data_IF_456006034122
#
_entry.id   IF_456006034122
#
_cell.length_a   1.000
_cell.length_b   1.000
_cell.length_c   1.000
_cell.angle_alpha   90.00
_cell.angle_beta   90.00
_cell.angle_gamma   90.00
#
_symmetry.space_group_name_H-M   'P 1'
#
loop_
_entity.id
_entity.type
_entity.pdbx_description
1 polymer ?
#
# COMPACT_ATOMS: atom_id res chain seq x y z
N UNK A 1 -15.66 -0.78 -9.23
CA UNK A 1 -14.80 0.39 -8.67
C UNK A 1 -15.49 2.15 -8.30
N UNK A 2 -16.42 2.10 -9.30
CA UNK A 2 -17.57 3.12 -9.06
C UNK A 2 -18.12 3.16 -7.61
N UNK A 3 -18.81 2.25 -6.69
CA UNK A 3 -19.24 2.08 -5.59
C UNK A 3 -18.63 1.93 -4.59
N UNK A 4 -17.15 2.12 -4.62
CA UNK A 4 -16.10 1.80 -2.90
C UNK A 4 -15.74 3.85 -3.03
N UNK A 5 -15.48 4.09 -4.19
CA UNK A 5 -15.18 5.90 -4.43
C UNK A 5 -16.24 6.02 -4.09
N UNK A 6 -17.86 5.90 -4.17
CA UNK A 6 -19.03 6.45 -3.70
C UNK A 6 -19.39 6.56 -1.83
N UNK A 7 -18.29 5.59 -1.77
CA UNK A 7 -18.37 5.26 -0.15
C UNK A 7 -17.36 6.19 0.78
N UNK A 8 -16.38 6.45 0.02
CA UNK A 8 -15.18 6.94 0.63
C UNK A 8 -15.70 8.80 0.73
N UNK A 9 -16.36 9.11 -0.16
CA UNK A 9 -16.95 10.87 -0.54
C UNK A 9 -17.28 11.54 0.61
N UNK A 10 -18.27 10.73 1.64
CA UNK A 10 -18.56 11.47 2.53
C UNK A 10 -17.98 11.54 3.91
N UNK A 11 -17.13 10.88 4.03
CA UNK A 11 -15.49 10.99 4.61
C UNK A 11 -14.68 12.11 4.15
N UNK A 12 -14.71 11.66 3.02
CA UNK A 12 -13.79 13.69 2.19
C UNK A 12 -14.21 14.42 2.42
N UNK A 13 -15.14 14.65 2.28
CA UNK A 13 -15.89 15.72 2.15
C UNK A 13 -16.28 16.18 3.60
N UNK A 14 -16.07 15.63 4.63
CA UNK A 14 -15.70 15.71 6.69
C UNK A 14 -14.43 16.39 6.48
N UNK A 15 -13.52 15.81 5.85
CA UNK A 15 -12.41 16.16 5.63
C UNK A 15 -11.76 16.95 5.05
N UNK A 16 -12.13 17.73 4.10
CA UNK A 16 -12.24 18.59 3.01
C UNK A 16 -11.10 19.17 3.02
N UNK A 17 -10.74 19.76 4.11
CA UNK A 17 -9.56 21.07 4.08
C UNK A 17 -8.47 20.05 4.18
N UNK A 18 -8.04 19.16 4.91
CA UNK A 18 -7.04 17.98 4.61
C UNK A 18 -6.96 17.12 3.21
N UNK A 19 -7.80 16.97 2.85
CA UNK A 19 -7.29 16.10 1.63
C UNK A 19 -7.16 17.54 0.35
N UNK A 20 -7.58 18.77 0.33
CA UNK A 20 -6.94 20.00 -0.47
C UNK A 20 -5.18 20.09 -0.01
N UNK A 21 -4.82 19.68 1.10
CA UNK A 21 -3.30 19.46 1.77
C UNK A 21 -2.92 18.94 1.26
N UNK A 22 -3.51 17.94 1.14
CA UNK A 22 -2.63 16.27 0.77
C UNK A 22 -2.80 16.44 -0.44
N UNK A 23 -3.31 16.76 -1.30
CA UNK A 23 -3.45 17.12 -3.13
C UNK A 23 -2.51 17.86 -3.17
N UNK A 24 -1.94 19.26 -2.45
CA UNK A 24 -1.23 19.99 -2.67
C UNK A 24 0.19 19.73 -2.27
N UNK A 25 0.15 18.87 -1.34
CA UNK A 25 1.90 18.52 -0.80
C UNK A 25 1.94 17.14 -2.00
N UNK A 26 1.31 16.67 -2.37
CA UNK A 26 1.18 15.31 -3.36
C UNK A 26 1.71 15.70 -5.08
N UNK A 27 1.12 16.93 -5.05
CA UNK A 27 1.57 17.41 -6.70
C UNK A 27 2.97 18.15 -6.63
N UNK A 28 3.21 19.03 -5.48
CA UNK A 28 4.59 19.54 -4.53
C UNK A 28 5.66 18.68 -4.79
N UNK A 29 5.32 17.55 -4.16
CA UNK A 29 6.49 16.35 -4.06
C UNK A 29 6.81 15.83 -5.35
N UNK A 30 5.84 15.55 -6.30
CA UNK A 30 5.84 15.03 -7.91
C UNK A 30 6.63 16.00 -8.46
N UNK A 31 6.00 17.06 -8.61
CA UNK A 31 7.24 18.16 -8.77
C UNK A 31 8.25 18.46 -8.58
N UNK A 32 8.84 18.19 -7.64
CA UNK A 32 10.31 18.83 -6.57
C UNK A 32 10.87 17.62 -7.35
N UNK A 33 10.55 16.23 -7.38
CA UNK A 33 11.01 15.26 -7.22
C UNK A 33 11.61 14.98 -9.02
N UNK A 34 10.84 15.33 -9.86
CA UNK A 34 10.44 15.41 -11.32
C UNK A 34 11.69 16.32 -11.64
N UNK A 35 11.74 17.75 -11.36
CA UNK A 35 12.26 18.70 -11.45
C UNK A 35 14.12 18.77 -11.36
N UNK A 36 13.83 17.67 -9.96
CA UNK A 36 15.20 17.95 -9.40
C UNK A 36 16.32 17.77 -10.46
N UNK A 37 16.39 16.52 -11.23
CA UNK A 37 17.63 16.04 -12.35
C UNK A 37 17.63 17.18 -13.49
N UNK A 38 16.63 17.62 -13.57
CA UNK A 38 16.79 19.14 -14.76
C UNK A 38 17.23 19.92 -14.51
N UNK A 39 17.64 20.60 -13.22
CA UNK A 39 18.27 21.43 -12.26
C UNK A 39 19.39 20.98 -12.43
N UNK A 40 19.59 20.08 -11.80
CA UNK A 40 20.86 19.28 -11.57
C UNK A 40 21.92 19.24 -12.83
N UNK A 41 21.18 18.57 -14.27
CA UNK A 41 21.63 18.73 -15.73
C UNK A 41 22.30 20.63 -16.00
N UNK A 42 21.46 21.49 -15.18
CA UNK A 42 21.53 22.78 -16.06
C UNK A 42 22.63 22.89 -15.04
N UNK A 43 22.70 22.88 -14.11
CA UNK A 43 24.10 23.06 -13.59
C UNK A 43 25.36 22.65 -13.74
N UNK A 44 25.45 21.10 -14.39
CA UNK A 44 26.06 20.57 -14.61
C UNK A 44 26.73 21.47 -15.97
N UNK A 45 25.68 21.48 -16.91
CA UNK A 45 25.90 22.47 -18.21
C UNK A 45 26.62 23.33 -18.50
N UNK A 46 26.61 24.02 -17.48
CA UNK A 46 26.96 25.43 -17.00
C UNK A 46 28.27 25.39 -16.64
N UNK A 47 28.55 24.36 -15.59
CA UNK A 47 29.94 24.41 -15.02
C UNK A 47 30.90 23.60 -16.06
N UNK A 48 30.52 23.08 -17.23
CA UNK A 48 31.44 22.30 -17.87
C UNK A 48 31.80 23.41 -19.26
N UNK A 49 30.62 23.77 -19.40
CA UNK A 49 30.69 24.81 -20.78
C UNK A 49 31.64 26.43 -20.32
N UNK A 50 31.31 27.13 -19.46
CA UNK A 50 31.63 28.63 -19.05
C UNK A 50 32.48 28.01 -18.00
N UNK A 51 33.86 27.87 -17.62
CA UNK A 51 34.38 27.63 -16.33
C UNK A 51 35.34 29.53 -16.05
N UNK A 52 34.00 29.72 -16.15
CA UNK A 52 33.88 31.09 -14.86
C UNK A 52 33.93 30.63 -13.42
N UNK A 53 34.52 30.25 -12.26
CA UNK A 53 34.77 30.15 -11.57
C UNK A 53 34.16 30.68 -9.89
N UNK A 54 33.72 32.29 -10.73
CA UNK A 54 32.81 33.48 -9.63
C UNK A 54 31.50 32.98 -9.31
N UNK A 55 30.81 31.75 -10.03
CA UNK A 55 29.72 31.67 -9.21
C UNK A 55 29.51 30.22 -9.09
N UNK A 56 30.50 29.55 -8.75
CA UNK A 56 29.86 28.29 -8.53
C UNK A 56 29.25 27.46 -6.92
N UNK A 57 29.62 28.87 -6.24
CA UNK A 57 28.91 29.15 -5.29
C UNK A 57 27.63 28.89 -5.05
N UNK A 58 27.34 30.15 -6.12
CA UNK A 58 25.82 30.62 -6.42
C UNK A 58 24.80 28.45 -6.64
N UNK A 59 25.67 28.69 -7.52
CA UNK A 59 24.82 26.96 -8.57
C UNK A 59 24.58 25.94 -6.93
N UNK A 60 25.78 25.76 -6.40
CA UNK A 60 26.36 25.02 -4.94
C UNK A 60 24.67 25.01 -3.99
N UNK A 61 24.44 26.31 -3.72
CA UNK A 61 23.49 26.40 -2.96
C UNK A 61 22.18 26.66 -3.91
N UNK A 62 21.86 26.58 -4.92
CA UNK A 62 20.94 26.41 -5.63
C UNK A 62 20.73 24.80 -5.87
N UNK A 63 21.65 24.28 -5.78
CA UNK A 63 21.61 22.89 -5.64
C UNK A 63 20.73 22.22 -4.30
N UNK A 64 21.80 23.09 -3.32
CA UNK A 64 21.30 22.60 -2.07
C UNK A 64 19.98 22.51 -1.52
N UNK A 65 19.21 24.15 -1.87
CA UNK A 65 18.27 24.50 -1.52
C UNK A 65 16.83 24.00 -2.39
N UNK A 66 17.16 23.76 -3.68
CA UNK A 66 16.47 22.88 -4.25
C UNK A 66 16.45 21.03 -3.49
N UNK A 67 17.50 20.76 -3.64
CA UNK A 67 17.60 19.33 -2.82
C UNK A 67 16.67 19.41 -1.43
N UNK A 68 17.05 20.48 -0.81
CA UNK A 68 16.63 20.31 0.84
C UNK A 68 14.51 20.68 0.69
N UNK A 69 14.36 21.11 -0.42
CA UNK A 69 13.10 21.71 -0.51
C UNK A 69 12.29 20.09 -1.13
N UNK A 70 13.07 19.18 -2.01
CA UNK A 70 12.54 17.90 -2.35
C UNK A 70 12.58 16.95 -1.38
N UNK A 71 13.62 17.06 -0.27
CA UNK A 71 13.90 16.05 1.09
C UNK A 71 12.72 16.77 1.78
N UNK A 72 12.51 17.64 1.63
CA UNK A 72 11.15 18.45 2.94
C UNK A 72 9.79 17.44 2.60
N UNK A 73 9.58 17.88 1.06
CA UNK A 73 8.12 17.22 0.63
C UNK A 73 8.31 15.86 0.65
N UNK A 74 9.45 15.57 0.35
CA UNK A 74 9.48 13.63 0.51
C UNK A 74 9.23 13.30 1.70
N UNK A 75 9.56 14.10 1.97
CA UNK A 75 9.41 13.54 3.94
C UNK A 75 7.83 13.89 4.48
N UNK A 76 7.16 15.14 4.11
CA UNK A 76 5.86 15.27 4.39
C UNK A 76 4.79 14.77 3.67
N UNK A 77 5.20 13.98 2.87
CA UNK A 77 4.01 13.18 1.56
C UNK A 77 3.36 12.28 2.53
N UNK A 78 4.43 11.14 2.69
CA UNK A 78 3.97 10.46 4.06
C UNK A 78 3.52 10.27 5.30
N UNK A 79 3.95 11.59 5.80
CA UNK A 79 3.33 11.58 7.08
C UNK A 79 1.88 12.39 7.04
N UNK A 80 1.66 13.46 5.90
CA UNK A 80 0.17 13.72 5.63
C UNK A 80 -1.03 12.36 5.41
N UNK A 81 -0.04 11.83 4.70
CA UNK A 81 -0.86 10.67 4.39
C UNK A 81 -1.09 9.58 5.34
N UNK A 82 -0.42 9.55 6.11
CA UNK A 82 -0.94 8.42 7.38
C UNK A 82 -1.94 9.16 8.37
N UNK A 83 -1.51 10.47 8.74
CA UNK A 83 -2.87 11.32 9.22
C UNK A 83 -3.98 11.58 8.58
N UNK A 84 -3.90 11.25 7.62
CA UNK A 84 -5.07 11.58 6.65
C UNK A 84 -6.14 10.46 6.90
N UNK A 85 -5.47 8.65 6.56
CA UNK A 85 -5.76 7.68 6.94
C UNK A 85 -5.92 7.22 8.29
N UNK A 86 -5.21 7.83 9.37
CA UNK A 86 -5.54 7.73 10.92
C UNK A 86 -6.81 8.62 10.68
N UNK A 87 -7.26 9.68 10.35
CA UNK A 87 -8.40 10.78 10.65
C UNK A 87 -9.64 9.99 10.02
N UNK A 88 -9.62 9.25 8.59
CA UNK A 88 -10.27 8.91 8.20
C UNK A 88 -11.01 8.16 8.84
N UNK A 89 -9.71 6.93 9.30
CA UNK A 89 -10.33 5.46 10.17
C UNK A 89 -11.18 5.72 11.21
N UNK A 90 -10.75 6.90 11.92
CA UNK A 90 -11.57 7.25 13.10
C UNK A 90 -12.79 7.74 12.55
N UNK A 91 -13.25 8.35 11.76
CA UNK A 91 -14.59 8.85 11.64
C UNK A 91 -15.20 7.47 11.02
N UNK A 92 -15.07 6.61 10.45
CA UNK A 92 -15.38 5.11 10.08
C UNK A 92 -15.62 4.73 10.91
N UNK A 93 -14.96 4.62 11.86
CA UNK A 93 -14.98 3.78 13.21
C UNK A 93 -16.30 4.16 14.23
N UNK A 94 -16.20 5.40 14.44
CA UNK A 94 -17.42 6.29 14.70
C UNK A 94 -18.85 6.14 14.42
N UNK A 95 -18.62 5.85 12.96
CA UNK A 95 -20.22 5.95 12.27
C UNK A 95 -20.38 4.39 12.39
N UNK A 96 -19.54 3.79 12.24
CA UNK A 96 -20.15 2.25 12.58
C UNK A 96 -20.21 1.70 13.72
N UNK A 97 -19.82 2.52 14.85
CA UNK A 97 -19.77 1.90 16.41
C UNK A 97 -21.61 2.72 16.67
N UNK A 98 -21.45 3.79 15.72
CA UNK A 98 -23.15 4.24 16.41
C UNK A 98 -23.89 3.56 15.29
N UNK A 99 -23.89 3.17 14.28
CA UNK A 99 -24.86 2.45 13.49
C UNK A 99 -25.11 0.68 14.20
N UNK A 100 -24.09 0.18 14.78
CA UNK A 100 -24.13 -1.12 16.04
C UNK A 100 -24.76 -0.93 17.10
N UNK A 101 -24.91 0.15 17.58
CA UNK A 101 -25.56 0.52 19.05
C UNK A 101 -26.70 0.77 18.36
N UNK A 102 -27.50 1.07 17.78
CA UNK A 102 -29.01 0.81 17.40
C UNK A 102 -29.31 -0.32 16.63
N UNK A 103 -28.92 -1.31 16.85
CA UNK A 103 -29.26 -2.75 16.33
C UNK A 103 -29.93 -3.27 17.10
N UNK A 104 -30.81 -4.35 17.39
CA UNK A 104 -31.49 -4.82 18.37
C UNK A 104 -30.94 -6.19 18.75
N UNK A 105 -31.80 -6.63 20.08
CA UNK A 105 -31.02 -7.75 20.38
C UNK A 105 -30.35 -9.35 19.45
N UNK A 106 -31.56 -9.08 18.37
CA UNK A 106 -31.61 -10.43 17.17
C UNK A 106 -29.98 -10.25 16.69
N UNK A 107 -29.86 -8.96 16.37
CA UNK A 107 -28.31 -8.68 15.73
C UNK A 107 -27.33 -9.45 16.46
N UNK A 108 -27.34 -8.49 17.86
CA UNK A 108 -26.30 -9.24 18.79
C UNK A 108 -26.72 -11.08 18.97
N UNK A 109 -27.81 -11.54 19.09
CA UNK A 109 -27.57 -12.95 19.09
C UNK A 109 -27.21 -13.69 17.95
N UNK A 110 -26.83 -13.04 16.74
CA UNK A 110 -26.32 -13.70 15.58
C UNK A 110 -24.95 -13.21 15.24
N UNK A 111 -24.57 -12.49 15.72
CA UNK A 111 -22.95 -11.75 15.70
C UNK A 111 -22.28 -12.23 16.76
N UNK A 112 -21.17 -12.78 17.12
CA UNK A 112 -20.30 -12.45 18.19
C UNK A 112 -19.70 -11.74 18.97
N UNK A 113 -19.55 -11.11 19.48
CA UNK A 113 -19.00 -9.47 20.20
C UNK A 113 -17.21 -9.99 19.40
N UNK A 114 -16.79 -10.97 20.06
CA UNK A 114 -15.01 -10.53 19.29
C UNK A 114 -15.30 -10.85 17.76
N UNK A 115 -16.07 -10.99 17.08
CA UNK A 115 -15.97 -10.77 15.43
C UNK A 115 -16.56 -9.10 15.27
N UNK A 116 -17.68 -8.79 16.04
CA UNK A 116 -17.55 -7.27 15.87
C UNK A 116 -16.22 -6.32 16.49
N UNK A 117 -16.00 -6.55 17.65
CA UNK A 117 -14.36 -5.81 18.29
C UNK A 117 -13.61 -5.97 16.45
N UNK A 118 -12.90 -7.26 16.20
CA UNK A 118 -12.09 -7.35 15.11
C UNK A 118 -12.46 -6.83 13.83
N UNK A 119 -13.73 -6.79 13.58
CA UNK A 119 -13.91 -5.43 12.52
C UNK A 119 -13.88 -4.20 12.59
N UNK A 120 -14.21 -3.99 14.15
CA UNK A 120 -14.12 -2.28 14.17
C UNK A 120 -12.44 -2.01 14.69
N UNK A 121 -11.81 -2.60 14.87
CA UNK A 121 -10.32 -2.54 15.25
C UNK A 121 -9.45 -3.09 13.52
N UNK A 122 -9.31 -4.36 13.60
CA UNK A 122 -8.42 -4.90 12.51
C UNK A 122 -9.28 -4.80 10.82
N UNK A 123 -10.04 -4.96 11.18
CA UNK A 123 -10.39 -4.44 9.53
C UNK A 123 -10.66 -2.64 8.72
N UNK A 124 -10.48 -2.09 9.68
CA UNK A 124 -10.51 -0.66 9.31
C UNK A 124 -9.24 0.09 9.70
N UNK A 125 -8.28 -0.27 10.69
CA UNK A 125 -6.97 0.06 11.41
C UNK A 125 -6.01 -1.17 10.70
N UNK A 126 -4.81 0.18 10.51
CA UNK A 126 -3.71 -0.75 9.94
C UNK A 126 -3.19 -1.03 8.20
N UNK A 127 -2.00 -1.58 7.94
CA UNK A 127 -1.45 -1.05 6.65
C UNK A 127 -2.80 -1.87 5.99
N UNK A 128 -2.91 -1.41 4.41
CA UNK A 128 -3.31 -1.92 3.55
C UNK A 128 -5.01 -2.85 4.31
N UNK A 129 -5.37 -1.98 4.79
CA UNK A 129 -6.77 -2.00 5.89
C UNK A 129 -7.91 -0.22 5.36
N UNK A 130 -8.84 -0.60 5.36
CA UNK A 130 -10.17 0.31 5.25
C UNK A 130 -9.41 1.71 4.95
N UNK A 131 -8.79 2.15 6.51
CA UNK A 131 -8.64 3.54 6.63
C UNK A 131 -7.38 3.85 6.03
N UNK A 132 -6.51 2.99 5.10
CA UNK A 132 -5.16 2.82 4.46
C UNK A 132 -5.57 3.15 2.75
N UNK A 133 -6.48 2.55 2.65
CA UNK A 133 -6.89 2.86 1.14
C UNK A 133 -7.90 4.11 1.19
N UNK A 134 -8.53 4.75 1.90
CA UNK A 134 -9.28 5.97 2.26
C UNK A 134 -8.65 7.65 1.42
N UNK A 135 -6.58 7.17 1.75
CA UNK A 135 -6.04 8.34 1.24
C UNK A 135 -4.48 7.51 0.69
N UNK A 136 -4.00 6.21 1.66
CA UNK A 136 -2.92 6.05 0.50
C UNK A 136 -3.51 5.12 -0.51
N UNK A 137 -4.10 4.00 -0.44
CA UNK A 137 -4.34 3.37 -1.35
C UNK A 137 -4.89 3.95 -2.77
N UNK A 138 -6.25 4.94 -2.89
CA UNK A 138 -6.29 5.35 -4.40
C UNK A 138 -5.16 6.37 -4.19
N UNK A 139 -4.84 7.10 -3.51
CA UNK A 139 -3.40 8.33 -4.52
C UNK A 139 -2.20 7.70 -5.08
N UNK A 140 -2.13 6.58 -4.30
CA UNK A 140 -0.51 6.06 -4.87
C UNK A 140 -0.71 5.72 -6.32
N UNK A 141 -1.79 5.32 -6.64
CA UNK A 141 -1.91 4.67 -8.28
C UNK A 141 -1.69 6.32 -8.81
N UNK A 142 -2.90 7.34 -8.69
CA UNK A 142 -2.51 8.95 -9.20
C UNK A 142 -1.33 9.14 -8.96
N UNK A 143 -0.99 9.13 -8.28
CA UNK A 143 0.73 9.55 -7.90
C UNK A 143 2.02 8.87 -8.61
N UNK A 144 1.61 8.03 -9.11
CA UNK A 144 2.38 6.60 -9.81
C UNK A 144 1.89 7.28 -11.25
N UNK A 145 0.82 7.61 -12.00
CA UNK A 145 0.62 7.57 -13.17
C UNK A 145 0.98 9.41 -13.18
N UNK A 146 0.62 10.40 -12.46
CA UNK A 146 1.04 11.80 -12.81
C UNK A 146 2.92 11.95 -12.73
N UNK A 147 3.43 11.04 -11.77
CA UNK A 147 5.58 11.07 -11.82
C UNK A 147 5.53 10.47 -12.97
N UNK A 148 4.81 9.53 -13.94
CA UNK A 148 5.08 9.08 -15.05
C UNK A 148 5.19 9.54 -16.43
N UNK A 149 3.87 10.05 -16.22
CA UNK A 149 3.48 11.13 -17.06
C UNK A 149 4.36 12.70 -17.41
N UNK A 150 4.72 13.34 -16.51
CA UNK A 150 5.74 14.09 -15.96
C UNK A 150 6.96 13.99 -16.26
N UNK A 151 7.39 12.17 -15.79
CA UNK A 151 8.72 12.40 -16.16
C UNK A 151 8.96 12.10 -17.56
N UNK A 152 7.82 11.42 -18.27
CA UNK A 152 7.97 11.52 -19.86
C UNK A 152 7.25 12.53 -20.62
N UNK A 153 6.88 13.87 -20.19
CA UNK A 153 6.61 15.05 -20.56
C UNK A 153 8.04 15.34 -20.80
N UNK A 154 9.14 15.91 -19.56
CA UNK A 154 9.97 16.17 -19.26
C UNK A 154 11.19 15.72 -20.07
N UNK A 155 11.65 14.48 -20.34
CA UNK A 155 12.52 13.83 -21.23
C UNK A 155 11.90 14.21 -22.73
N UNK A 156 11.00 13.91 -23.15
CA UNK A 156 10.80 14.16 -24.59
C UNK A 156 10.83 15.45 -24.63
N UNK A 157 10.49 16.25 -24.21
CA UNK A 157 11.42 17.90 -24.14
C UNK A 157 12.77 18.37 -24.49
N UNK A 158 13.56 16.82 -23.57
CA UNK A 158 15.15 17.13 -23.58
C UNK A 158 15.61 16.54 -24.86
N UNK A 159 15.18 15.27 -25.34
CA UNK A 159 15.69 14.50 -26.32
C UNK A 159 14.87 13.17 -26.37
N UNK A 160 13.74 12.93 -27.49
CA UNK A 160 12.42 12.14 -27.76
C UNK A 160 13.35 10.84 -28.17
N UNK A 161 14.63 10.90 -28.86
CA UNK A 161 15.07 9.57 -29.28
C UNK A 161 15.53 8.85 -27.93
N UNK A 162 16.27 9.55 -27.01
CA UNK A 162 16.70 8.78 -25.78
C UNK A 162 15.33 8.50 -24.75
N UNK A 163 14.45 8.80 -25.08
CA UNK A 163 13.05 8.74 -24.25
C UNK A 163 12.27 7.65 -24.73
N UNK A 164 13.10 7.25 -26.20
CA UNK A 164 11.66 6.20 -26.74
C UNK A 164 12.85 5.04 -26.43
N UNK A 165 14.11 5.00 -25.94
CA UNK A 165 14.81 4.16 -25.99
C UNK A 165 14.98 3.77 -24.85
N UNK A 166 14.71 4.87 -23.41
CA UNK A 166 14.46 4.64 -21.65
C UNK A 166 13.05 3.92 -21.51
N UNK A 167 11.65 4.29 -22.62
CA UNK A 167 10.11 3.86 -22.46
C UNK A 167 10.93 1.87 -23.11
N UNK A 168 10.72 1.99 -23.85
CA UNK A 168 10.73 0.64 -24.89
C UNK A 168 10.92 -0.47 -23.73
N UNK A 169 11.34 -0.96 -22.39
CA UNK A 169 11.26 -1.90 -21.15
C UNK A 169 9.99 -1.71 -20.87
N UNK A 170 9.24 -1.04 -20.66
CA UNK A 170 8.05 -0.83 -19.94
C UNK A 170 6.70 -1.49 -20.31
N UNK A 171 6.80 -1.34 -21.61
CA UNK A 171 5.69 -2.24 -22.11
C UNK A 171 5.79 -4.20 -21.94
N UNK A 172 6.96 -4.58 -21.42
CA UNK A 172 7.66 -5.78 -21.48
C UNK A 172 7.19 -6.07 -20.02
N UNK A 173 7.74 -5.55 -19.17
CA UNK A 173 7.64 -5.11 -17.36
C UNK A 173 6.06 -5.35 -17.66
N UNK A 174 5.39 -4.09 -17.55
CA UNK A 174 3.63 -4.13 -17.63
C UNK A 174 2.95 -5.91 -18.17
N UNK A 175 4.05 -5.97 -19.26
CA UNK A 175 3.43 -7.59 -19.80
C UNK A 175 3.46 -8.66 -18.56
N UNK A 176 4.69 -8.62 -18.27
CA UNK A 176 5.04 -9.68 -17.18
C UNK A 176 4.22 -9.72 -15.54
N UNK A 177 4.16 -8.41 -15.41
CA UNK A 177 3.39 -7.69 -14.16
C UNK A 177 1.87 -8.60 -14.18
N UNK A 178 1.12 -8.06 -15.33
CA UNK A 178 0.31 -8.54 -15.59
C UNK A 178 -0.45 -10.01 -15.66
N UNK A 179 0.90 -10.83 -16.32
CA UNK A 179 0.78 -12.35 -16.54
C UNK A 179 0.95 -13.06 -15.16
N UNK A 180 1.99 -12.28 -13.97
CA UNK A 180 2.27 -13.22 -13.17
C UNK A 180 1.15 -12.74 -11.81
N UNK A 181 0.16 -11.56 -12.19
CA UNK A 181 -0.66 -11.47 -11.30
C UNK A 181 -1.90 -12.66 -10.66
N UNK A 182 -2.14 -13.31 -11.83
CA UNK A 182 -3.23 -14.48 -11.65
C UNK A 182 -2.65 -15.56 -11.05
N UNK A 183 -1.32 -15.97 -11.14
CA UNK A 183 -0.54 -16.76 -10.31
C UNK A 183 -0.24 -16.26 -8.62
N UNK A 184 -0.22 -15.37 -8.60
CA UNK A 184 -0.35 -14.61 -7.17
C UNK A 184 -1.27 -14.79 -6.86
N UNK A 185 -2.21 -14.07 -7.22
CA UNK A 185 -3.74 -14.58 -6.76
C UNK A 185 -4.33 -15.51 -6.48
N UNK A 186 -3.87 -16.90 -7.22
CA UNK A 186 -4.21 -17.97 -6.58
C UNK A 186 -3.03 -18.59 -5.74
N UNK A 187 -2.50 -17.97 -5.68
CA UNK A 187 -1.19 -19.11 -4.70
C UNK A 187 -1.80 -18.36 -3.44
N UNK A 188 -2.00 -17.26 -3.33
CA UNK A 188 -2.39 -16.23 -2.01
C UNK A 188 -3.70 -16.23 -1.62
N UNK A 189 -4.88 -17.08 -2.58
CA UNK A 189 -6.37 -17.84 -2.12
C UNK A 189 -6.14 -19.00 -1.57
N UNK A 190 -5.43 -19.86 -1.89
CA UNK A 190 -4.34 -21.36 -1.09
C UNK A 190 -4.23 -20.82 -0.19
N UNK A 191 -3.14 -19.66 0.66
CA UNK A 191 -2.49 -19.96 1.49
C UNK A 191 -3.58 -19.66 2.33
N UNK A 192 -4.15 -18.73 1.98
CA UNK A 192 -5.59 -17.88 3.06
C UNK A 192 -6.85 -18.82 3.00
N UNK A 193 -7.10 -20.08 2.24
CA UNK A 193 -7.63 -21.04 2.50
C UNK A 193 -7.06 -21.99 3.60
N UNK A 194 -5.77 -22.72 3.49
CA UNK A 194 -5.30 -23.27 4.28
C UNK A 194 -4.73 -22.65 5.72
N UNK A 195 -4.25 -21.12 5.95
CA UNK A 195 -4.73 -20.22 7.21
C UNK A 195 -6.45 -20.94 7.83
N UNK A 196 -7.22 -20.50 7.28
CA UNK A 196 -8.78 -20.77 7.49
C UNK A 196 -9.00 -21.89 8.08
N UNK A 197 -8.56 -22.74 7.44
CA UNK A 197 -8.57 -24.60 7.59
C UNK A 197 -7.81 -24.87 9.62
N UNK A 198 -6.80 -24.26 9.46
CA UNK A 198 -6.00 -24.25 10.40
C UNK A 198 -6.68 -23.50 11.49
N UNK A 199 -7.43 -22.49 11.61
CA UNK A 199 -7.73 -21.84 12.58
C UNK A 199 -9.02 -22.48 12.92
N UNK A 200 -10.04 -23.20 11.99
CA UNK A 200 -10.99 -24.01 12.12
C UNK A 200 -10.57 -25.41 13.30
N UNK A 201 -9.45 -25.96 12.50
CA UNK A 201 -9.17 -26.97 13.59
C UNK A 201 -8.77 -27.02 15.36
N UNK A 202 -8.35 -25.21 15.24
CA UNK A 202 -8.17 -24.53 16.84
C UNK A 202 -9.14 -24.48 17.16
N UNK A 203 -10.32 -23.72 16.74
CA UNK A 203 -11.18 -23.02 17.10
C UNK A 203 -12.37 -24.56 18.16
N UNK A 204 -11.87 -25.36 17.09
CA UNK A 204 -12.80 -26.99 17.09
C UNK A 204 -12.22 -27.28 18.34
N UNK A 205 -10.54 -27.90 18.59
CA UNK A 205 -10.07 -27.74 19.48
C UNK A 205 -10.43 -27.54 20.74
N UNK A 206 -9.98 -26.12 20.84
CA UNK A 206 -10.34 -24.98 22.40
C UNK A 206 -11.53 -24.98 22.49
N UNK A 207 -12.80 -24.92 21.74
CA UNK A 207 -14.24 -24.64 22.19
C UNK A 207 -14.55 -26.46 22.50
N UNK A 208 -13.83 -27.33 22.44
CA UNK A 208 -14.11 -28.77 22.71
C UNK A 208 -13.28 -29.43 23.58
N UNK A 209 -12.26 -28.47 24.09
CA UNK A 209 -11.40 -28.60 25.21
C UNK A 209 -11.70 -29.93 26.10
N UNK A 210 -12.27 -29.70 26.82
CA UNK A 210 -13.02 -30.82 28.00
C UNK A 210 -13.08 -32.04 27.59
N UNK A 211 -13.60 -31.95 26.21
CA UNK A 211 -13.69 -33.32 25.38
C UNK A 211 -12.73 -34.07 25.23
N UNK A 212 -11.69 -32.74 24.75
CA UNK A 212 -10.19 -34.03 24.23
C UNK A 212 -9.27 -33.83 25.11
N UNK A 213 -9.65 -33.70 26.51
CA UNK A 213 -8.62 -33.96 27.80
C UNK A 213 -9.57 -35.02 28.60
N UNK A 214 -10.47 -34.99 28.42
CA UNK A 214 -11.44 -36.07 29.17
C UNK A 214 -11.19 -37.34 28.71
N UNK A 215 -11.12 -37.58 27.39
CA UNK A 215 -10.79 -38.61 26.28
C UNK A 215 -9.30 -38.87 26.12
N UNK A 216 -8.27 -37.98 26.60
CA UNK A 216 -6.93 -38.18 26.22
C UNK A 216 -6.47 -38.24 25.03
N UNK A 217 -7.06 -37.58 24.54
CA UNK A 217 -7.15 -37.09 22.81
C UNK A 217 -6.50 -36.44 22.33
N UNK A 218 -5.22 -35.78 23.28
CA UNK A 218 -4.38 -34.29 23.31
C UNK A 218 -3.34 -35.15 21.69
N UNK A 219 -2.83 -36.21 21.81
CA UNK A 219 -2.09 -36.27 20.79
C UNK A 219 -2.64 -36.81 19.47
N UNK A 220 -3.96 -37.31 19.86
CA UNK A 220 -4.83 -37.37 18.29
C UNK A 220 -5.00 -35.94 17.61
N UNK A 221 -5.32 -35.11 18.60
CA UNK A 221 -5.36 -34.00 18.32
C UNK A 221 -3.94 -33.21 17.62
N UNK A 222 -2.93 -33.43 18.38
CA UNK A 222 -2.03 -32.79 17.76
C UNK A 222 -1.52 -33.17 16.17
N UNK A 223 -1.85 -34.76 15.87
CA UNK A 223 -1.63 -35.09 14.32
C UNK A 223 -2.32 -34.38 13.54
N UNK A 224 -3.97 -34.12 14.09
CA UNK A 224 -4.51 -33.49 13.31
C UNK A 224 -3.93 -31.93 12.80
N UNK A 225 -3.56 -31.42 13.47
CA UNK A 225 -3.31 -29.85 13.68
C UNK A 225 -1.78 -30.70 12.83
N UNK A 226 -0.95 -30.91 13.12
CA UNK A 226 0.55 -30.92 12.73
C UNK A 226 0.26 -31.39 10.82
N UNK A 227 -1.02 -32.08 11.02
CA UNK A 227 -0.80 -32.19 9.28
C UNK A 227 -1.29 -30.91 8.39
N UNK A 228 -2.78 -30.25 9.18
CA UNK A 228 -2.61 -29.03 8.34
C UNK A 228 -2.28 -27.79 7.92
N UNK A 229 -0.94 -27.92 9.50
CA UNK A 229 0.44 -27.20 9.42
C UNK A 229 1.17 -27.06 8.54
N UNK A 230 1.50 -28.61 7.94
CA UNK A 230 2.01 -28.94 6.94
C UNK A 230 1.79 -28.63 5.56
N UNK A 231 0.57 -28.85 5.35
CA UNK A 231 -0.68 -28.35 4.17
C UNK A 231 -0.43 -26.52 4.24
N UNK A 232 -0.52 -26.04 5.09
CA UNK A 232 -0.13 -24.25 5.46
C UNK A 232 1.17 -24.36 4.73
N UNK A 233 2.24 -24.58 5.54
CA UNK A 233 3.58 -24.25 4.99
C UNK A 233 3.92 -24.45 3.74
N UNK A 234 3.54 -25.35 3.47
CA UNK A 234 3.54 -25.86 1.76
C UNK A 234 2.85 -25.26 0.79
N UNK A 235 1.34 -24.44 1.01
CA UNK A 235 1.07 -22.77 0.75
C UNK A 235 1.84 -21.49 0.83
N UNK A 236 2.25 -21.80 1.77
CA UNK A 236 3.22 -20.82 1.63
C UNK A 236 4.64 -20.46 0.79
N UNK A 237 5.49 -21.91 1.03
CA UNK A 237 6.21 -22.02 0.10
C UNK A 237 6.14 -21.87 -0.88
N UNK A 238 4.84 -21.98 -1.36
CA UNK A 238 4.79 -21.13 -3.21
C UNK A 238 4.65 -19.84 -2.74
N UNK A 239 3.77 -18.77 -2.20
CA UNK A 239 4.23 -17.82 -2.43
C UNK A 239 5.06 -17.11 -2.00
N UNK A 240 6.27 -17.83 -0.98
CA UNK A 240 7.36 -17.30 -1.26
C UNK A 240 8.26 -17.69 -2.31
N UNK A 241 8.10 -19.05 -2.79
CA UNK A 241 8.83 -19.07 -4.28
C UNK A 241 8.66 -18.38 -5.38
N UNK A 242 6.85 -17.94 -5.47
CA UNK A 242 6.41 -16.83 -7.11
C UNK A 242 7.10 -15.30 -6.26
N UNK A 243 6.88 -14.65 -4.42
CA UNK A 243 7.34 -13.68 -4.45
C UNK A 243 9.08 -13.62 -4.53
N UNK A 244 9.74 -14.24 -4.05
CA UNK A 244 11.62 -14.20 -4.81
C UNK A 244 11.79 -14.02 -5.87
N UNK A 245 11.09 -14.56 -6.87
CA UNK A 245 11.49 -14.53 -8.05
C UNK A 245 10.77 -13.63 -8.46
N UNK A 246 9.75 -12.85 -8.17
CA UNK A 246 9.18 -11.22 -8.62
C UNK A 246 10.09 -10.34 -8.10
N UNK A 247 10.83 -10.94 -7.14
CA UNK A 247 11.86 -9.51 -6.46
C UNK A 247 12.82 -10.16 -7.01
N UNK A 248 13.47 -10.72 -7.56
CA UNK A 248 14.67 -10.67 -8.33
C UNK A 248 14.40 -10.52 -10.09
N UNK A 249 13.36 -10.19 -9.93
CA UNK A 249 12.67 -9.47 -11.59
C UNK A 249 12.89 -7.61 -11.49
N UNK A 250 13.13 -7.55 -9.98
CA UNK A 250 12.80 -6.00 -9.60
C UNK A 250 11.44 -5.05 -10.17
N UNK A 251 10.24 -6.12 -9.65
CA UNK A 251 8.99 -6.16 -10.29
C UNK A 251 8.26 -5.55 -8.79
N UNK A 252 8.93 -5.10 -7.67
CA UNK A 252 8.16 -4.87 -6.38
C UNK A 252 8.60 -4.05 -5.47
#
# INVERSE_FOLDING_TARGET
>A
MKHVFRWFLPFWKLRRKGMGILLLITTLAIATKTVYPYIFKFVIDHLTRDIHYDNILTWVWIILGVGLVREITQWLLPATRYFMNMGIGMDIRLNYFHEIMNKDYTFFARHRTGDLTTRLTDDIDGDLKIAWYAASGILRPVEAFLTLGFSIALMLSLNWRLTLIAVAPLPVIIWVIAKTEHIQQRAYSLRQKKTSETVDVLESAFSGIRIVVGYVAEKAQGKIFRRVMKERVRAEEKVVLIRSFLESLGAM
#
